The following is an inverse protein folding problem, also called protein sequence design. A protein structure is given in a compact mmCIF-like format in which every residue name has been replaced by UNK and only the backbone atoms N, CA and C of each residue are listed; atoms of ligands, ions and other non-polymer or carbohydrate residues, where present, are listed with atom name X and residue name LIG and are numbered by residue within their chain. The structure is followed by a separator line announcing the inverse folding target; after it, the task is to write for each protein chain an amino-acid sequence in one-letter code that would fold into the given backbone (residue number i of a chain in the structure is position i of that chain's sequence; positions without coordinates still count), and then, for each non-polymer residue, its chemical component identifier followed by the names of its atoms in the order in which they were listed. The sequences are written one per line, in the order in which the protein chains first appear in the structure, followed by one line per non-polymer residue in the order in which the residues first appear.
data_IF_162191610947
#
_entry.id   IF_162191610947
#
_cell.length_a   1.000
_cell.length_b   1.000
_cell.length_c   1.000
_cell.angle_alpha   90.00
_cell.angle_beta   90.00
_cell.angle_gamma   90.00
#
_symmetry.space_group_name_H-M   'P 1'
#
loop_
_entity.id
_entity.type
_entity.pdbx_description
1 polymer ?
#
# COMPACT_ATOMS: atom_id res chain seq x y z
N UNK A 1 -33.39 9.93 -21.61
CA UNK A 1 -33.58 10.63 -20.91
C UNK A 1 -32.77 11.15 -20.00
N UNK A 2 -32.92 13.16 -19.99
CA UNK A 2 -32.26 13.41 -18.92
C UNK A 2 -33.16 13.43 -17.67
N UNK A 3 -33.03 13.02 -16.45
CA UNK A 3 -33.38 13.14 -15.27
C UNK A 3 -33.15 14.12 -14.36
N UNK A 4 -33.81 15.10 -14.09
CA UNK A 4 -33.48 16.13 -13.22
C UNK A 4 -33.79 15.78 -11.88
N UNK A 5 -32.81 15.82 -10.72
CA UNK A 5 -33.19 15.41 -9.63
C UNK A 5 -32.53 16.76 -8.51
N UNK A 6 -33.58 17.31 -7.56
CA UNK A 6 -33.27 18.22 -6.52
C UNK A 6 -32.49 17.63 -5.38
N UNK A 7 -31.91 18.26 -4.58
CA UNK A 7 -30.95 17.32 -3.35
C UNK A 7 -30.57 18.61 -2.29
N UNK A 8 -31.28 18.63 -1.34
CA UNK A 8 -30.88 19.49 -0.44
C UNK A 8 -29.51 19.38 0.26
N UNK A 9 -28.45 19.88 0.85
CA UNK A 9 -27.42 19.63 1.35
C UNK A 9 -27.61 20.48 2.43
N UNK A 10 -27.06 19.85 4.01
CA UNK A 10 -26.86 20.95 4.95
C UNK A 10 -25.45 22.19 4.28
N UNK A 11 -25.41 22.81 4.66
CA UNK A 11 -24.66 24.23 4.36
C UNK A 11 -23.42 24.21 5.01
N UNK A 12 -23.49 23.26 6.02
CA UNK A 12 -21.81 23.14 6.25
C UNK A 12 -21.62 21.89 5.73
N UNK A 13 -20.17 22.35 5.56
CA UNK A 13 -19.18 21.42 4.53
C UNK A 13 -19.26 21.89 3.20
N UNK A 14 -20.16 22.37 2.58
CA UNK A 14 -20.51 22.45 1.28
C UNK A 14 -19.12 23.23 -0.04
N UNK A 15 -18.54 23.84 0.98
CA UNK A 15 -17.03 24.92 0.52
C UNK A 15 -16.13 23.73 0.51
N UNK A 16 -16.06 23.00 1.47
CA UNK A 16 -14.95 21.85 1.44
C UNK A 16 -15.63 20.79 0.20
N UNK A 17 -16.81 20.32 0.09
CA UNK A 17 -17.15 19.49 -0.95
C UNK A 17 -17.35 20.22 -2.68
N UNK A 18 -17.30 21.28 -2.45
CA UNK A 18 -16.96 22.05 -3.92
C UNK A 18 -15.87 22.41 -3.92
N UNK A 19 -14.83 22.81 -3.34
CA UNK A 19 -13.57 23.06 -3.56
C UNK A 19 -13.65 24.45 -3.70
N UNK A 20 -12.23 25.08 -3.82
CA UNK A 20 -12.15 26.66 -4.26
C UNK A 20 -13.04 27.04 -5.86
N UNK A 21 -13.96 28.03 -5.92
CA UNK A 21 -14.65 28.08 -7.30
C UNK A 21 -15.38 27.02 -8.08
N UNK A 22 -15.67 25.57 -7.21
CA UNK A 22 -16.18 24.38 -7.49
C UNK A 22 -15.56 23.47 -8.05
N UNK A 23 -14.33 23.38 -8.38
CA UNK A 23 -13.19 23.06 -8.93
C UNK A 23 -13.91 21.08 -8.56
N UNK A 24 -13.78 21.00 -7.33
CA UNK A 24 -14.64 19.44 -7.42
C UNK A 24 -15.55 18.96 -7.79
N UNK A 25 -16.42 19.87 -7.61
CA UNK A 25 -17.88 19.76 -8.62
C UNK A 25 -17.83 19.35 -10.34
N UNK A 26 -17.39 20.33 -10.68
CA UNK A 26 -16.71 20.45 -12.06
C UNK A 26 -15.66 19.34 -12.36
N UNK A 27 -14.81 19.19 -11.56
CA UNK A 27 -14.00 17.24 -11.71
C UNK A 27 -14.82 16.48 -11.60
N UNK A 28 -16.00 16.26 -10.89
CA UNK A 28 -17.03 15.13 -10.73
C UNK A 28 -17.94 14.91 -11.92
N UNK A 29 -18.37 16.66 -12.35
CA UNK A 29 -19.42 16.45 -13.60
C UNK A 29 -18.26 15.63 -14.76
N UNK A 30 -16.86 15.74 -14.57
CA UNK A 30 -16.38 15.50 -16.02
C UNK A 30 -15.68 13.74 -15.87
N UNK A 31 -16.57 13.32 -14.35
CA UNK A 31 -16.25 11.94 -14.03
C UNK A 31 -17.93 11.12 -14.78
N UNK A 32 -18.46 11.56 -14.71
CA UNK A 32 -19.91 11.42 -14.48
C UNK A 32 -20.63 11.45 -15.25
N UNK A 33 -20.09 12.52 -16.64
CA UNK A 33 -21.16 12.83 -17.20
C UNK A 33 -22.75 13.36 -16.87
N UNK A 34 -22.55 13.89 -15.84
CA UNK A 34 -23.43 15.01 -14.77
C UNK A 34 -23.37 15.82 -15.30
N UNK A 35 -24.25 17.26 -14.99
CA UNK A 35 -24.09 18.65 -14.92
C UNK A 35 -25.23 18.98 -13.35
N UNK A 36 -23.95 19.66 -12.66
CA UNK A 36 -24.34 19.81 -11.43
C UNK A 36 -24.55 21.39 -10.96
N UNK A 37 -26.08 21.70 -11.23
CA UNK A 37 -26.24 23.24 -10.95
C UNK A 37 -26.35 23.33 -9.09
N UNK A 38 -25.54 24.47 -8.30
CA UNK A 38 -25.47 24.86 -7.06
C UNK A 38 -26.40 25.89 -7.04
N UNK A 39 -27.72 26.11 -5.85
CA UNK A 39 -28.09 27.01 -5.62
C UNK A 39 -28.53 27.32 -4.29
N UNK A 40 -27.67 27.45 -3.37
CA UNK A 40 -27.63 28.03 -1.88
C UNK A 40 -27.65 26.29 -1.53
N UNK A 41 -28.18 25.99 -0.59
CA UNK A 41 -27.90 24.72 -0.52
C UNK A 41 -28.98 23.41 -1.22
N UNK A 42 -29.05 24.01 -2.40
CA UNK A 42 -29.76 23.19 -3.36
C UNK A 42 -28.97 22.91 -4.17
N UNK A 43 -28.93 21.55 -4.36
CA UNK A 43 -28.76 21.04 -6.12
C UNK A 43 -29.50 20.43 -6.80
N UNK A 44 -29.25 20.88 -8.14
CA UNK A 44 -29.43 20.62 -9.17
C UNK A 44 -28.77 19.28 -9.95
N UNK A 45 -28.95 18.28 -10.59
CA UNK A 45 -28.38 17.39 -10.83
C UNK A 45 -29.16 17.14 -12.02
N UNK A 46 -28.37 16.84 -13.43
CA UNK A 46 -29.07 16.54 -14.66
C UNK A 46 -28.03 15.53 -15.10
N UNK A 47 -28.89 14.39 -15.55
CA UNK A 47 -27.53 13.73 -16.27
C UNK A 47 -28.74 11.96 -16.44
N UNK A 48 -27.90 10.94 -16.36
CA UNK A 48 -27.89 9.55 -16.53
C UNK A 48 -28.68 9.13 -14.88
N UNK A 49 -29.60 8.64 -14.82
CA UNK A 49 -29.99 7.81 -13.52
C UNK A 49 -29.17 7.31 -12.57
N UNK A 50 -27.90 6.61 -13.24
CA UNK A 50 -27.00 5.56 -12.91
C UNK A 50 -26.31 6.97 -12.04
N UNK A 51 -25.98 7.80 -12.75
CA UNK A 51 -24.74 8.66 -12.41
C UNK A 51 -24.89 9.97 -11.72
N UNK A 52 -26.24 9.81 -11.55
CA UNK A 52 -27.57 10.54 -10.67
C UNK A 52 -27.20 9.93 -9.42
N UNK A 53 -27.60 8.49 -9.55
CA UNK A 53 -27.45 7.92 -8.31
C UNK A 53 -26.41 7.92 -7.72
N UNK A 54 -24.70 7.62 -8.19
CA UNK A 54 -23.49 7.97 -7.63
C UNK A 54 -23.38 9.41 -7.29
N UNK A 55 -24.03 10.25 -7.73
CA UNK A 55 -23.96 11.52 -7.18
C UNK A 55 -24.71 11.58 -5.91
N UNK A 56 -25.81 11.22 -5.66
CA UNK A 56 -26.41 11.07 -4.46
C UNK A 56 -25.84 10.15 -3.44
N UNK A 57 -25.06 9.37 -3.10
CA UNK A 57 -24.63 8.44 -2.59
C UNK A 57 -23.54 9.47 -2.40
N UNK A 58 -22.52 9.74 -3.02
CA UNK A 58 -21.22 10.87 -2.63
C UNK A 58 -21.57 11.62 -1.93
N UNK A 59 -22.92 12.30 -1.87
CA UNK A 59 -23.46 13.32 -1.21
C UNK A 59 -23.69 13.20 0.30
N UNK A 60 -24.41 12.07 0.09
CA UNK A 60 -25.12 11.05 1.84
C UNK A 60 -23.67 10.72 2.43
N UNK A 61 -22.73 10.40 1.43
CA UNK A 61 -21.56 9.67 2.28
C UNK A 61 -21.07 10.88 2.81
N UNK A 62 -20.69 11.99 2.01
CA UNK A 62 -20.05 13.02 2.04
C UNK A 62 -20.48 13.52 3.50
N UNK A 63 -21.95 13.76 4.39
CA UNK A 63 -22.35 14.42 4.55
C UNK A 63 -22.03 13.59 6.02
N UNK A 64 -22.34 12.29 5.80
CA UNK A 64 -22.14 11.69 7.13
C UNK A 64 -20.75 11.67 7.86
N UNK A 65 -19.66 11.38 6.79
CA UNK A 65 -18.31 11.71 7.05
C UNK A 65 -17.87 13.09 7.53
N UNK A 66 -18.75 14.24 7.37
CA UNK A 66 -18.34 15.43 7.24
C UNK A 66 -19.01 15.48 9.08
N UNK A 67 -19.97 15.07 9.58
CA UNK A 67 -20.63 15.23 10.47
C UNK A 67 -20.12 13.99 11.41
N UNK A 68 -18.97 13.15 10.92
CA UNK A 68 -18.77 12.43 11.73
C UNK A 68 -17.53 12.95 12.12
N UNK A 69 -17.42 14.05 11.37
CA UNK A 69 -15.45 15.02 12.04
C UNK A 69 -14.41 14.86 11.11
N UNK A 70 -14.82 13.87 9.83
CA UNK A 70 -13.70 13.85 8.88
C UNK A 70 -13.05 15.10 8.54
N UNK A 71 -12.03 15.40 8.32
CA UNK A 71 -10.99 16.34 7.06
C UNK A 71 -10.56 15.42 6.04
N UNK A 72 -11.40 16.56 5.03
CA UNK A 72 -11.04 16.45 3.52
C UNK A 72 -9.79 17.07 3.30
N UNK A 73 -9.06 16.35 2.25
CA UNK A 73 -8.11 17.56 1.27
C UNK A 73 -8.69 17.61 -0.19
N UNK A 74 -8.73 18.20 -0.98
CA UNK A 74 -8.81 18.66 -2.48
C UNK A 74 -8.38 17.44 -3.02
N UNK A 75 -7.22 16.75 -2.51
CA UNK A 75 -7.06 16.07 -3.18
C UNK A 75 -7.50 14.86 -3.52
N UNK A 76 -7.66 14.59 -2.10
CA UNK A 76 -7.85 12.90 -1.07
C UNK A 76 -9.72 12.99 -1.65
N UNK A 77 -10.53 13.91 -2.06
CA UNK A 77 -11.64 14.13 -2.74
C UNK A 77 -11.49 13.64 -3.74
N UNK A 78 -10.48 14.34 -4.54
CA UNK A 78 -10.57 14.03 -6.23
C UNK A 78 -10.11 12.40 -6.60
N UNK A 79 -9.08 12.03 -5.80
CA UNK A 79 -8.58 10.80 -5.79
C UNK A 79 -9.84 10.09 -5.72
N UNK A 80 -10.78 9.89 -4.64
CA UNK A 80 -12.26 9.19 -4.46
C UNK A 80 -13.21 9.62 -5.25
N UNK A 81 -13.57 10.52 -6.09
CA UNK A 81 -14.28 11.05 -6.86
C UNK A 81 -14.12 9.70 -8.84
N UNK A 82 -12.24 9.82 -8.68
CA UNK A 82 -12.34 9.14 -9.49
C UNK A 82 -12.56 7.70 -9.32
N UNK A 83 -12.29 6.97 -8.12
CA UNK A 83 -12.30 5.88 -7.98
C UNK A 83 -13.46 5.21 -8.10
N UNK A 84 -14.49 5.78 -7.41
CA UNK A 84 -15.75 5.68 -7.38
C UNK A 84 -16.50 5.79 -9.35
N UNK A 85 -16.02 6.59 -9.95
CA UNK A 85 -16.76 6.69 -11.43
C UNK A 85 -15.67 5.84 -11.85
N UNK A 86 -14.32 4.87 -11.58
CA UNK A 86 -13.87 3.64 -12.63
C UNK A 86 -14.46 2.68 -11.71
N UNK A 87 -15.42 2.77 -10.46
CA UNK A 87 -15.94 1.14 -9.96
C UNK A 87 -17.09 1.84 -8.89
N UNK A 88 -18.27 1.42 -9.19
CA UNK A 88 -19.82 2.26 -8.68
C UNK A 88 -19.74 1.74 -7.49
N UNK A 89 -19.52 0.48 -7.02
CA UNK A 89 -19.40 -0.29 -5.90
C UNK A 89 -18.68 0.20 -4.66
N UNK A 90 -17.40 0.79 -5.19
CA UNK A 90 -16.83 2.15 -4.67
C UNK A 90 -17.64 3.20 -3.86
N UNK A 91 -17.54 3.04 -2.90
CA UNK A 91 -18.04 4.66 -1.65
C UNK A 91 -17.02 5.34 -1.33
N UNK A 92 -17.36 6.84 -1.13
CA UNK A 92 -16.81 7.56 -0.10
C UNK A 92 -16.76 8.01 1.07
N UNK A 93 -17.43 6.23 1.64
CA UNK A 93 -17.04 5.83 2.79
C UNK A 93 -15.85 4.58 3.47
N UNK A 94 -15.92 4.21 2.27
CA UNK A 94 -15.34 3.30 2.13
C UNK A 94 -13.73 4.26 1.96
N UNK A 95 -13.63 4.99 0.98
CA UNK A 95 -12.38 6.05 1.06
C UNK A 95 -11.82 6.69 1.83
N UNK A 96 -12.76 6.80 2.79
CA UNK A 96 -12.55 7.87 4.01
C UNK A 96 -12.32 6.90 5.75
N UNK A 97 -13.61 5.81 5.52
CA UNK A 97 -13.64 5.09 6.79
C UNK A 97 -12.89 3.67 6.81
N UNK A 98 -12.80 2.40 5.47
CA UNK A 98 -12.79 1.62 5.89
C UNK A 98 -10.51 1.53 5.15
N UNK A 99 -10.38 2.68 4.82
CA UNK A 99 -8.80 2.91 4.16
C UNK A 99 -7.92 3.23 5.48
N UNK A 100 -8.70 3.69 6.52
CA UNK A 100 -8.18 4.69 7.46
C UNK A 100 -7.29 3.90 8.53
N UNK A 101 -6.54 3.42 9.02
CA UNK A 101 -6.35 2.85 10.03
C UNK A 101 -4.78 3.50 11.04
N UNK A 102 -5.23 3.34 12.12
CA UNK A 102 -3.95 4.20 12.93
C UNK A 102 -3.23 2.83 14.29
N UNK A 103 -2.12 2.09 13.60
CA UNK A 103 -1.91 0.61 14.20
C UNK A 103 -1.72 1.00 15.77
N UNK A 104 -1.31 1.93 15.74
CA UNK A 104 -0.71 2.69 17.39
C UNK A 104 -1.17 3.58 18.22
N UNK A 105 -2.23 4.80 17.61
CA UNK A 105 -2.46 5.89 18.07
C UNK A 105 -1.36 6.77 17.31
N UNK A 106 -0.44 6.96 16.88
CA UNK A 106 0.81 7.28 16.33
C UNK A 106 0.51 7.97 15.27
N UNK A 107 0.25 7.22 14.37
CA UNK A 107 0.26 7.97 13.06
C UNK A 107 -1.03 7.68 12.34
N UNK A 108 -1.52 7.49 11.70
CA UNK A 108 -2.72 6.99 10.35
C UNK A 108 -2.46 6.81 9.19
N UNK A 109 -2.34 5.81 9.12
CA UNK A 109 -2.50 5.07 7.51
C UNK A 109 -3.73 5.20 6.73
N UNK A 110 -3.33 5.18 5.50
CA UNK A 110 -4.28 5.40 4.11
C UNK A 110 -4.00 4.71 3.15
N UNK A 111 -4.45 3.93 2.39
CA UNK A 111 -3.84 4.04 1.16
C UNK A 111 -3.97 5.14 0.07
N UNK A 112 -3.43 5.30 -0.74
CA UNK A 112 -3.17 6.79 -1.67
C UNK A 112 -3.82 6.09 -3.19
N UNK A 113 -3.47 5.19 -3.37
CA UNK A 113 -3.84 4.85 -4.71
C UNK A 113 -4.99 2.98 -4.81
N UNK A 114 -5.19 2.59 -5.51
CA UNK A 114 -6.60 1.83 -5.71
C UNK A 114 -5.72 0.64 -5.40
N UNK A 115 -4.72 0.24 -5.82
CA UNK A 115 -3.87 -1.17 -5.80
C UNK A 115 -3.45 -0.88 -4.76
N UNK A 116 -2.92 0.45 -3.61
CA UNK A 116 -2.39 0.40 -2.21
C UNK A 116 -3.93 -0.42 -1.26
N UNK A 117 -4.95 0.04 -1.72
CA UNK A 117 -6.42 -0.50 -1.21
C UNK A 117 -6.60 -2.01 -1.16
N UNK A 118 -6.44 -2.30 -2.49
CA UNK A 118 -6.39 -4.03 -3.11
C UNK A 118 -5.71 -4.73 -2.14
N UNK A 119 -4.52 -3.86 -1.80
CA UNK A 119 -3.15 -4.62 -1.16
C UNK A 119 -4.00 -4.80 0.60
N UNK A 120 -3.80 -3.10 0.89
CA UNK A 120 -4.07 -3.97 2.35
C UNK A 120 -5.62 -5.02 2.84
N UNK A 121 -6.59 -4.88 1.53
CA UNK A 121 -7.86 -5.57 1.55
C UNK A 121 -7.50 -7.05 1.17
N UNK A 122 -6.31 -7.14 0.37
CA UNK A 122 -5.93 -8.60 0.38
C UNK A 122 -4.95 -9.14 2.10
N UNK A 123 -3.94 -8.26 2.16
CA UNK A 123 -3.72 -9.02 3.81
C UNK A 123 -4.71 -9.21 4.96
N UNK A 124 -5.82 -8.45 4.29
CA UNK A 124 -6.76 -8.60 5.72
C UNK A 124 -7.53 -9.63 5.61
N UNK A 125 -7.97 -9.89 4.55
CA UNK A 125 -8.37 -11.60 3.89
C UNK A 125 -7.94 -12.74 3.72
N UNK A 126 -6.46 -13.02 3.48
CA UNK A 126 -5.97 -14.06 3.06
C UNK A 126 -4.40 -13.84 4.01
N UNK A 127 -4.43 -15.54 4.34
CA UNK A 127 -3.31 -16.06 5.07
C UNK A 127 -1.58 -15.19 4.56
N UNK A 128 -1.53 -15.34 3.17
CA UNK A 128 -0.71 -15.29 2.07
C UNK A 128 -0.47 -14.51 0.96
N UNK A 129 0.02 -13.20 0.92
CA UNK A 129 -0.19 -12.13 -0.01
C UNK A 129 1.26 -11.91 -0.46
N UNK A 130 1.06 -11.44 -1.80
CA UNK A 130 2.45 -11.10 -2.40
C UNK A 130 1.73 -9.83 -3.09
N UNK A 131 3.01 -8.21 -2.61
CA UNK A 131 2.75 -7.64 -3.12
C UNK A 131 3.64 -7.35 -4.26
N UNK A 132 3.44 -6.92 -5.11
CA UNK A 132 4.65 -7.10 -6.47
C UNK A 132 4.89 -6.05 -7.44
N UNK A 133 5.33 -4.87 -7.64
CA UNK A 133 5.96 -3.97 -8.54
C UNK A 133 6.46 -3.01 -8.12
N UNK A 134 6.90 -2.17 -8.98
CA UNK A 134 8.25 -0.84 -8.94
C UNK A 134 8.20 -0.38 -7.37
N UNK A 135 9.30 0.11 -7.06
CA UNK A 135 9.94 0.45 -5.97
C UNK A 135 8.87 1.89 -5.70
N UNK A 136 8.81 2.14 -4.32
CA UNK A 136 8.37 3.45 -4.12
C UNK A 136 6.55 3.55 -4.59
N UNK A 137 6.31 2.57 -4.31
CA UNK A 137 4.68 2.32 -4.08
C UNK A 137 3.79 2.00 -2.84
N UNK A 138 5.07 1.71 -2.34
CA UNK A 138 4.66 1.59 -0.68
C UNK A 138 4.40 0.51 -0.07
N UNK A 139 4.88 -0.87 -0.92
CA UNK A 139 4.45 -2.17 -0.41
C UNK A 139 4.96 -2.06 1.38
N UNK A 140 6.32 -2.33 1.64
CA UNK A 140 7.08 -2.75 2.54
C UNK A 140 6.16 -1.95 3.62
N UNK A 141 6.44 -0.95 3.61
CA UNK A 141 5.75 0.62 4.41
C UNK A 141 4.34 -0.21 4.75
N UNK A 142 3.48 -0.54 3.98
CA UNK A 142 1.81 -0.81 4.33
C UNK A 142 1.64 -2.41 4.98
N UNK A 143 2.67 -2.97 4.44
CA UNK A 143 3.40 -4.40 5.06
C UNK A 143 3.38 -4.55 6.34
N UNK A 144 4.28 -3.33 6.94
CA UNK A 144 4.76 -3.15 8.15
C UNK A 144 4.02 -2.60 9.33
N UNK A 145 2.90 -1.63 8.37
CA UNK A 145 1.78 -1.27 8.98
C UNK A 145 0.23 -1.76 9.55
N UNK A 146 -0.04 -2.94 8.35
CA UNK A 146 -0.49 -4.22 8.89
C UNK A 146 -0.27 -4.93 9.78
N UNK A 147 0.93 -5.40 9.41
CA UNK A 147 1.85 -6.27 11.01
C UNK A 147 1.40 -5.50 12.56
N UNK A 148 2.29 -4.36 12.31
CA UNK A 148 1.84 -3.66 13.44
C UNK A 148 0.75 -3.31 14.43
N UNK A 149 -0.89 -3.44 12.87
CA UNK A 149 -1.59 -3.64 13.37
C UNK A 149 -2.70 -4.63 14.14
N UNK A 150 -2.26 -5.64 13.15
CA UNK A 150 -2.03 -7.11 13.76
C UNK A 150 -1.57 -7.43 15.05
N UNK A 151 -0.42 -6.83 15.72
CA UNK A 151 -0.11 -7.34 16.69
C UNK A 151 -0.73 -6.29 18.02
N UNK A 152 -1.07 -5.40 17.69
CA UNK A 152 -1.69 -4.13 18.42
C UNK A 152 -3.50 -5.24 18.62
N UNK A 153 -3.12 -5.38 17.62
CA UNK A 153 -5.31 -6.16 17.83
C UNK A 153 -5.12 -7.23 18.42
N UNK A 154 -4.17 -8.39 18.68
CA UNK A 154 -3.66 -9.06 19.23
C UNK A 154 -4.03 -9.65 18.39
N UNK A 155 -4.10 -10.30 16.73
CA UNK A 155 -4.19 -11.44 15.70
C UNK A 155 -3.32 -11.72 15.97
N UNK A 156 -1.93 -11.43 16.29
CA UNK A 156 -0.19 -12.20 16.18
C UNK A 156 0.05 -11.81 17.55
N UNK A 157 0.89 -12.78 18.10
CA UNK A 157 1.83 -12.67 18.82
C UNK A 157 3.34 -11.94 18.58
N UNK A 158 3.69 -12.11 17.63
CA UNK A 158 5.10 -11.16 17.32
C UNK A 158 4.87 -11.10 15.69
N UNK A 159 6.12 -9.90 15.32
CA UNK A 159 6.11 -9.40 14.14
C UNK A 159 7.55 -10.20 13.69
N UNK A 160 7.75 -11.20 12.31
CA UNK A 160 9.15 -11.07 11.87
C UNK A 160 9.46 -10.22 10.96
N UNK A 161 10.08 -9.80 10.39
CA UNK A 161 10.77 -8.75 9.32
C UNK A 161 11.77 -9.76 8.62
N UNK A 162 11.93 -10.06 7.31
CA UNK A 162 13.27 -10.72 7.24
C UNK A 162 13.38 -10.28 5.62
N UNK A 163 14.82 -9.96 4.93
CA UNK A 163 14.90 -9.46 3.60
C UNK A 163 16.20 -10.56 3.22
N UNK A 164 15.73 -10.84 1.60
CA UNK A 164 17.08 -11.82 1.41
C UNK A 164 18.84 -10.45 1.83
N UNK A 165 19.74 -11.31 1.97
CA UNK A 165 20.99 -10.92 1.86
C UNK A 165 21.49 -10.79 0.49
N UNK A 166 21.57 -10.15 -0.12
CA UNK A 166 22.40 -9.46 -1.38
C UNK A 166 23.34 -9.05 -1.24
N UNK A 167 24.37 -9.35 -2.13
CA UNK A 167 25.72 -8.33 -2.07
C UNK A 167 25.03 -7.60 -3.15
N UNK A 168 24.61 -6.11 -2.56
CA UNK A 168 24.27 -5.41 -3.67
C UNK A 168 26.17 -4.25 -4.38
N UNK A 169 26.73 -4.93 -4.98
CA UNK A 169 27.94 -4.42 -5.52
C UNK A 169 29.33 -4.42 -4.81
N UNK A 170 28.68 -4.40 -3.00
CA UNK A 170 29.92 -4.56 -2.17
C UNK A 170 29.71 -6.52 -1.48
N UNK A 171 30.73 -6.60 -1.32
CA UNK A 171 31.14 -8.37 -1.14
C UNK A 171 31.26 -8.05 0.93
N UNK A 172 29.72 -8.46 1.24
CA UNK A 172 29.56 -8.29 2.26
C UNK A 172 31.29 -9.31 3.38
N UNK A 173 32.07 -9.52 2.67
CA UNK A 173 33.12 -10.11 2.69
C UNK A 173 34.22 -9.04 3.64
N UNK A 174 34.02 -7.59 3.10
CA UNK A 174 34.61 -6.90 2.95
C UNK A 174 34.07 -5.58 4.32
N UNK A 175 33.18 -5.91 4.36
CA UNK A 175 32.47 -4.88 5.57
C UNK A 175 33.15 -5.57 7.24
N UNK A 176 33.42 -4.84 7.81
CA UNK A 176 34.44 -4.71 9.41
C UNK A 176 32.92 -5.56 10.47
N UNK A 177 32.90 -6.88 11.52
CA UNK A 177 32.00 -6.67 11.77
C UNK A 177 31.73 -8.31 12.08
N UNK A 178 30.52 -8.39 13.06
CA UNK A 178 30.12 -10.35 12.57
C UNK A 178 28.91 -9.96 11.38
N UNK A 179 28.66 -11.08 11.21
CA UNK A 179 27.19 -11.33 10.29
C UNK A 179 26.29 -10.42 10.57
N UNK A 180 25.67 -10.58 11.89
CA UNK A 180 24.57 -9.37 12.19
C UNK A 180 24.85 -7.80 11.61
N UNK A 181 25.92 -7.34 12.12
CA UNK A 181 26.27 -6.10 12.09
C UNK A 181 26.81 -5.65 10.18
N UNK A 182 27.03 -6.24 10.03
CA UNK A 182 27.30 -7.00 8.66
C UNK A 182 25.97 -6.27 7.85
N UNK A 183 25.03 -7.12 7.71
CA UNK A 183 23.42 -7.02 7.63
C UNK A 183 22.81 -5.92 8.09
N UNK A 184 22.98 -5.24 8.98
CA UNK A 184 21.74 -4.34 9.44
C UNK A 184 21.40 -3.49 8.32
N UNK A 185 22.60 -2.69 7.86
CA UNK A 185 21.96 -1.85 6.83
C UNK A 185 21.13 -2.10 6.19
N UNK A 186 21.01 -3.15 5.65
CA UNK A 186 20.22 -3.82 4.64
C UNK A 186 18.72 -3.78 5.36
N UNK A 187 18.64 -3.64 6.26
CA UNK A 187 16.91 -4.01 6.96
C UNK A 187 16.89 -2.64 7.44
N UNK A 188 17.23 -1.83 7.89
CA UNK A 188 17.46 -0.17 7.83
C UNK A 188 16.05 0.22 7.58
N UNK A 189 15.55 0.23 6.34
CA UNK A 189 13.99 0.60 5.47
C UNK A 189 12.71 -0.23 6.62
N UNK A 190 13.03 -1.13 7.10
CA UNK A 190 12.25 -1.94 7.94
C UNK A 190 12.21 -1.71 8.96
N UNK A 191 13.73 -1.07 9.81
CA UNK A 191 13.54 -0.03 11.08
C UNK A 191 12.80 1.17 10.83
N UNK A 192 12.74 1.57 9.80
CA UNK A 192 12.22 3.02 9.46
C UNK A 192 11.12 2.93 9.78
N UNK A 193 10.52 2.31 9.14
CA UNK A 193 8.87 2.10 9.04
C UNK A 193 8.17 1.67 10.32
N UNK A 194 8.97 0.85 10.97
CA UNK A 194 8.58 0.80 12.54
C UNK A 194 8.38 2.04 13.44
N UNK A 195 9.46 2.67 13.39
CA UNK A 195 9.59 3.77 14.23
C UNK A 195 9.17 4.70 13.71
N UNK A 196 8.62 5.02 12.20
CA UNK A 196 7.45 6.05 11.60
C UNK A 196 6.31 5.54 12.24
N UNK A 197 5.67 4.39 12.61
CA UNK A 197 4.30 4.17 13.47
C UNK A 197 4.68 3.76 14.40
N UNK A 198 5.43 3.13 15.19
CA UNK A 198 5.28 3.36 16.68
C UNK A 198 6.62 3.89 16.97
N UNK A 199 6.32 3.93 18.69
CA UNK A 199 7.28 5.12 19.25
C UNK A 199 8.44 4.41 19.82
N UNK A 200 9.60 5.07 19.41
CA UNK A 200 10.71 4.15 19.77
C UNK A 200 11.03 3.41 20.72
N UNK A 201 11.21 4.25 22.12
CA UNK A 201 11.11 3.15 23.03
C UNK A 201 10.06 2.04 23.14
N UNK A 202 9.05 1.96 22.79
CA UNK A 202 8.25 0.81 22.46
C UNK A 202 9.04 0.00 21.36
N UNK A 203 9.43 0.45 20.35
CA UNK A 203 9.85 -0.53 19.42
C UNK A 203 11.11 -1.37 19.89
N UNK A 204 11.55 -0.73 20.73
CA UNK A 204 13.15 -1.11 21.34
C UNK A 204 13.13 -2.37 22.10
N UNK A 205 12.15 -1.79 23.18
CA UNK A 205 11.25 -2.76 24.36
C UNK A 205 10.46 -4.18 23.63
N UNK A 206 10.15 -4.06 22.21
CA UNK A 206 9.38 -5.16 21.27
C UNK A 206 10.55 -5.55 21.15
N UNK A 207 11.86 -4.92 20.32
CA UNK A 207 12.74 -6.04 19.87
C UNK A 207 13.65 -6.79 21.22
N UNK A 208 13.99 -6.28 22.09
CA UNK A 208 14.61 -7.02 22.93
C UNK A 208 13.42 -7.99 23.83
N UNK A 209 12.43 -8.11 24.07
CA UNK A 209 11.61 -9.09 23.88
C UNK A 209 11.11 -10.18 23.07
N UNK A 210 11.72 -9.91 21.99
CA UNK A 210 11.73 -10.37 20.70
C UNK A 210 9.92 -10.79 20.20
N UNK A 211 9.22 -9.88 20.63
CA UNK A 211 7.77 -9.73 20.07
C UNK A 211 8.42 -8.82 18.78
N UNK A 212 8.90 -7.74 18.06
CA UNK A 212 9.60 -7.88 17.00
C UNK A 212 11.01 -8.57 17.34
N UNK A 213 10.68 -9.35 15.76
CA UNK A 213 12.18 -9.59 15.31
C UNK A 213 12.72 -9.31 13.50
N UNK A 214 13.95 -8.86 13.69
CA UNK A 214 14.20 -8.24 12.24
C UNK A 214 15.78 -9.28 11.85
N UNK A 215 15.39 -9.97 11.00
CA UNK A 215 16.63 -10.76 10.91
C UNK A 215 16.89 -11.11 9.56
N UNK A 216 17.96 -11.95 8.96
CA UNK A 216 17.99 -12.16 7.14
C UNK A 216 17.23 -12.94 7.20
N UNK A 217 17.05 -13.80 5.90
CA UNK A 217 16.02 -14.50 5.26
C UNK A 217 17.19 -15.85 6.00
N UNK A 218 18.18 -15.97 5.70
CA UNK A 218 18.92 -17.39 6.09
C UNK A 218 18.46 -17.90 7.65
N UNK A 219 18.35 -16.94 8.83
CA UNK A 219 18.02 -17.42 9.79
C UNK A 219 16.51 -17.68 10.17
N UNK A 220 15.47 -17.92 9.01
CA UNK A 220 14.66 -18.36 9.08
C UNK A 220 14.66 -20.10 8.70
N UNK A 221 15.72 -20.44 8.26
CA UNK A 221 15.92 -22.07 8.01
C UNK A 221 15.65 -23.01 9.26
N UNK A 222 14.98 -24.01 9.28
CA UNK A 222 14.95 -24.90 10.56
C UNK A 222 13.89 -24.08 11.33
N UNK A 223 12.92 -23.81 11.11
CA UNK A 223 12.00 -23.03 12.08
C UNK A 223 10.72 -22.95 11.83
N UNK A 224 9.64 -22.97 12.75
CA UNK A 224 8.11 -22.84 12.84
C UNK A 224 7.99 -21.22 12.80
N UNK A 225 7.54 -20.74 12.51
CA UNK A 225 6.87 -19.23 12.54
C UNK A 225 5.38 -19.49 12.68
N UNK A 226 4.59 -19.58 13.76
CA UNK A 226 3.56 -19.51 14.27
C UNK A 226 2.95 -18.42 14.95
N UNK A 227 1.64 -18.15 15.03
CA UNK A 227 1.31 -16.53 15.58
C UNK A 227 2.04 -15.50 15.43
N UNK A 228 2.38 -15.58 14.29
CA UNK A 228 3.14 -13.96 13.95
C UNK A 228 2.63 -13.65 12.83
N UNK A 229 2.88 -12.26 12.35
CA UNK A 229 2.97 -11.55 11.48
C UNK A 229 4.07 -11.54 10.43
N UNK A 230 4.74 -12.36 9.06
CA UNK A 230 5.79 -12.07 8.33
C UNK A 230 6.10 -11.71 7.11
N UNK A 231 6.75 -10.94 7.50
CA UNK A 231 7.06 -10.20 6.35
C UNK A 231 8.52 -10.56 5.16
N UNK A 232 8.54 -10.92 4.23
CA UNK A 232 9.85 -11.33 3.61
C UNK A 232 9.62 -9.93 2.32
N UNK A 233 10.68 -8.76 2.81
CA UNK A 233 10.89 -7.64 1.76
C UNK A 233 12.31 -8.09 1.02
N UNK A 234 12.01 -7.15 -0.42
CA UNK A 234 12.77 -7.34 -1.50
C UNK A 234 12.89 -9.16 -2.13
N UNK A 235 12.22 -9.87 -2.16
CA UNK A 235 12.01 -11.04 -2.50
C UNK A 235 12.55 -11.29 -3.71
N UNK A 236 12.70 -10.56 -4.39
CA UNK A 236 13.14 -10.74 -6.06
C UNK A 236 14.26 -11.48 -6.37
N UNK A 237 15.23 -10.42 -4.92
CA UNK A 237 16.29 -11.42 -4.40
C UNK A 237 16.34 -12.93 -3.84
N UNK A 238 15.57 -13.51 -3.57
CA UNK A 238 15.56 -14.94 -3.44
C UNK A 238 15.44 -15.70 -4.65
N UNK A 239 16.46 -17.03 -4.36
CA UNK A 239 16.82 -18.03 -5.34
C UNK A 239 15.09 -18.72 -4.61
N UNK A 240 14.95 -19.64 -6.13
CA UNK A 240 14.24 -20.67 -5.89
C UNK A 240 13.84 -21.53 -4.55
N UNK A 241 15.08 -22.16 -4.45
CA UNK A 241 15.12 -22.81 -3.29
C UNK A 241 15.09 -21.70 -2.09
N UNK A 242 15.60 -20.90 -1.47
CA UNK A 242 15.25 -19.90 -0.67
C UNK A 242 13.75 -19.33 -0.21
N UNK A 243 13.30 -19.38 -1.95
CA UNK A 243 11.78 -19.06 -1.41
C UNK A 243 10.84 -20.36 -1.00
N UNK A 244 11.14 -21.34 -1.79
CA UNK A 244 10.18 -22.85 -1.09
C UNK A 244 10.76 -22.62 0.06
N UNK A 245 12.03 -22.12 0.78
CA UNK A 245 12.30 -22.97 2.54
C UNK A 245 11.57 -22.11 3.00
N UNK A 246 11.28 -20.52 2.97
CA UNK A 246 10.87 -19.39 3.76
C UNK A 246 9.65 -19.55 3.47
N UNK A 247 8.59 -19.74 2.30
CA UNK A 247 7.12 -20.76 2.64
C UNK A 247 7.24 -21.92 3.24
N UNK A 248 7.48 -22.27 3.50
CA UNK A 248 7.68 -23.69 3.99
C UNK A 248 7.79 -23.60 5.50
N UNK A 249 8.05 -22.48 5.98
CA UNK A 249 8.44 -21.76 7.46
C UNK A 249 7.27 -21.50 8.47
N UNK A 250 5.78 -21.53 7.02
CA UNK A 250 4.91 -20.40 7.86
C UNK A 250 3.74 -21.87 8.79
N UNK A 251 3.67 -20.44 9.83
CA UNK A 251 3.46 -22.21 10.76
C UNK A 251 1.74 -21.75 10.91
N UNK A 252 1.18 -21.69 12.26
CA UNK A 252 -0.52 -22.31 12.52
C UNK A 252 -0.78 -20.72 13.19
N UNK A 253 -1.33 -19.98 13.01
CA UNK A 253 -1.98 -18.65 12.76
C UNK A 253 -1.15 -17.72 12.64
N UNK A 254 -0.56 -17.70 11.41
CA UNK A 254 0.52 -16.48 10.63
C UNK A 254 -0.03 -16.28 10.04
N UNK A 255 0.23 -15.17 9.33
CA UNK A 255 -0.06 -14.65 8.30
C UNK A 255 1.42 -14.00 7.48
N UNK A 256 1.31 -14.25 6.24
CA UNK A 256 2.73 -13.60 5.61
C UNK A 256 2.66 -12.82 4.55
N UNK A 257 3.78 -11.60 4.35
CA UNK A 257 3.00 -10.95 3.04
C UNK A 257 4.76 -11.26 3.00
N UNK A 258 4.92 -11.25 1.38
CA UNK A 258 5.95 -11.02 0.40
C UNK A 258 5.86 -9.48 -0.57
N UNK A 259 6.99 -8.97 -0.36
CA UNK A 259 7.02 -7.55 -1.31
C UNK A 259 8.48 -7.94 -2.34
N UNK A 260 8.07 -7.37 -3.51
CA UNK A 260 9.18 -7.24 -4.35
C UNK A 260 8.87 -6.62 -5.71
N UNK A 261 10.40 -6.41 -6.19
CA UNK A 261 10.16 -5.46 -7.59
C UNK A 261 10.89 -6.59 -8.51
N UNK A 262 10.37 -7.29 -9.15
CA UNK A 262 10.80 -7.98 -10.33
C UNK A 262 11.69 -7.17 -11.35
N UNK A 263 11.71 -5.82 -11.67
CA UNK A 263 12.47 -4.95 -12.62
C UNK A 263 14.18 -5.08 -11.95
N UNK A 264 14.34 -4.88 -10.42
CA UNK A 264 15.59 -5.36 -9.75
C UNK A 264 15.58 -6.21 -8.99
N UNK A 265 16.51 -7.29 -9.63
CA UNK A 265 16.64 -8.53 -9.38
C UNK A 265 18.50 -8.30 -9.49
N UNK A 266 18.94 -8.42 -8.14
CA UNK A 266 20.32 -8.04 -8.17
C UNK A 266 21.42 -9.92 -7.65
N UNK A 267 20.48 -10.73 -8.03
CA UNK A 267 20.62 -12.18 -8.13
C UNK A 267 21.66 -12.29 -8.97
N UNK A 268 23.37 -13.29 -9.14
CA UNK A 268 23.44 -14.00 -9.70
C UNK A 268 23.51 -13.95 -11.40
N UNK A 269 24.35 -14.01 -12.57
CA UNK A 269 23.93 -14.54 -13.70
C UNK A 269 23.62 -16.14 -13.47
N UNK A 270 22.21 -16.42 -14.30
CA UNK A 270 21.88 -17.57 -14.19
C UNK A 270 21.28 -18.17 -13.49
N UNK A 271 20.72 -17.42 -11.60
CA UNK A 271 20.01 -17.62 -10.65
C UNK A 271 18.78 -17.53 -11.49
N UNK A 272 17.63 -18.35 -11.21
CA UNK A 272 15.87 -18.04 -11.09
C UNK A 272 15.47 -17.09 -10.15
N UNK A 273 15.29 -16.14 -10.37
CA UNK A 273 14.45 -15.10 -8.75
C UNK A 273 13.34 -16.51 -8.17
N UNK A 274 13.12 -16.14 -7.06
CA UNK A 274 11.91 -17.37 -6.49
C UNK A 274 10.73 -16.48 -6.13
N UNK A 275 10.78 -15.28 -6.33
CA UNK A 275 9.16 -14.63 -6.52
C UNK A 275 8.58 -15.17 -7.61
N UNK A 276 9.21 -14.94 -9.00
CA UNK A 276 8.64 -15.48 -10.42
C UNK A 276 8.39 -16.77 -10.63
N UNK A 277 9.50 -17.62 -9.72
CA UNK A 277 8.00 -18.97 -9.81
C UNK A 277 7.55 -19.14 -8.64
N UNK A 278 7.00 -18.52 -7.80
CA UNK A 278 6.37 -18.71 -7.18
C UNK A 278 5.14 -18.20 -7.17
N UNK A 279 5.02 -17.34 -7.94
CA UNK A 279 4.00 -16.98 -9.30
C UNK A 279 3.45 -17.56 -10.20
N UNK A 280 4.20 -18.52 -10.85
CA UNK A 280 4.04 -19.35 -11.53
C UNK A 280 3.16 -20.86 -10.83
N UNK A 281 3.70 -21.34 -9.57
CA UNK A 281 3.01 -22.09 -8.89
C UNK A 281 2.28 -22.04 -8.14
N UNK A 282 2.51 -21.12 -7.24
CA UNK A 282 0.92 -20.74 -6.31
C UNK A 282 -0.11 -19.70 -6.87
N UNK A 283 -0.29 -19.06 -8.19
CA UNK A 283 -1.40 -18.23 -8.22
C UNK A 283 -2.58 -18.84 -8.04
N UNK A 284 -3.16 -20.59 -8.45
CA UNK A 284 -4.38 -20.73 -8.17
C UNK A 284 -4.72 -21.24 -7.02
N UNK A 285 -3.34 -21.31 -5.63
CA UNK A 285 -3.85 -21.99 -4.69
C UNK A 285 -4.69 -20.59 -3.77
N UNK A 286 -6.21 -21.45 -2.67
CA UNK A 286 -6.71 -20.66 -1.99
C UNK A 286 -6.25 -20.06 -0.77
N UNK A 287 -6.54 -18.82 -0.36
CA UNK A 287 -5.61 -18.37 1.12
C UNK A 287 -4.31 -17.60 0.24
N UNK A 288 -4.05 -17.35 -1.15
CA UNK A 288 -2.82 -16.54 -1.45
C UNK A 288 -3.53 -15.78 -2.50
N UNK A 289 -2.90 -14.65 -2.53
CA UNK A 289 -3.01 -13.36 -3.14
C UNK A 289 -2.04 -12.74 -3.79
N UNK A 290 -1.85 -12.35 -4.81
CA UNK A 290 -1.00 -11.45 -5.53
C UNK A 290 -1.76 -10.09 -5.93
N UNK A 291 -0.90 -8.82 -5.77
CA UNK A 291 -1.31 -7.69 -5.91
C UNK A 291 -0.32 -7.49 -6.93
N UNK A 292 -0.37 -6.35 -8.04
CA UNK A 292 0.55 -5.88 -8.53
C UNK A 292 0.82 -4.60 -9.15
N UNK A 293 1.45 -4.04 -8.19
CA UNK A 293 1.82 -2.04 -8.75
C UNK A 293 2.28 -2.13 -9.83
N UNK A 294 1.82 -0.76 -10.34
CA UNK A 294 2.49 0.14 -11.40
C UNK A 294 3.04 1.66 -11.18
N UNK A 295 3.87 2.05 -12.21
CA UNK A 295 4.66 3.08 -11.80
C UNK A 295 3.54 4.12 -11.56
N UNK A 296 2.06 4.40 -11.77
CA UNK A 296 0.38 5.11 -11.22
C UNK A 296 0.86 5.34 -9.59
N UNK A 297 1.06 3.97 -9.44
CA UNK A 297 1.13 3.57 -7.44
C UNK A 297 2.36 4.72 -7.00
N UNK A 298 3.24 4.92 -7.58
CA UNK A 298 4.54 5.65 -6.95
C UNK A 298 3.83 6.67 -6.34
N UNK A 299 4.08 6.97 -5.25
CA UNK A 299 4.22 8.28 -4.09
C UNK A 299 5.65 8.76 -3.68
N UNK A 300 6.19 9.47 -4.32
CA UNK A 300 6.94 10.22 -4.18
C UNK A 300 6.94 11.79 -3.86
N UNK A 301 8.06 12.17 -3.38
CA UNK A 301 8.21 13.55 -3.92
C UNK A 301 8.52 14.29 -5.41
N UNK A 302 7.49 15.31 -5.42
CA UNK A 302 7.04 15.79 -6.98
C UNK A 302 8.91 16.24 -7.45
N UNK A 303 9.82 16.15 -6.76
CA UNK A 303 10.99 16.87 -7.35
C UNK A 303 11.53 15.27 -7.91
N UNK A 304 11.64 14.12 -6.85
CA UNK A 304 12.17 12.87 -7.02
C UNK A 304 11.59 12.29 -8.52
N UNK A 305 9.89 12.36 -8.77
CA UNK A 305 9.40 12.30 -9.83
C UNK A 305 10.35 13.12 -11.16
N UNK A 306 10.52 14.23 -11.04
CA UNK A 306 11.28 15.13 -11.97
C UNK A 306 12.67 14.50 -12.30
N UNK A 307 13.24 14.01 -10.96
CA UNK A 307 14.74 13.58 -11.52
C UNK A 307 14.48 12.28 -11.81
N UNK A 308 13.65 11.29 -11.34
CA UNK A 308 13.73 10.03 -12.21
C UNK A 308 13.46 10.37 -13.29
N UNK A 309 12.05 10.91 -13.95
CA UNK A 309 12.26 11.13 -15.50
C UNK A 309 13.31 11.58 -15.89
N UNK A 310 13.74 12.85 -15.78
CA UNK A 310 14.89 13.12 -16.20
C UNK A 310 16.58 12.17 -16.58
N UNK A 311 16.53 11.14 -15.77
CA UNK A 311 17.39 10.26 -15.91
C UNK A 311 16.95 8.77 -16.80
N UNK A 312 15.34 8.56 -16.89
CA UNK A 312 15.16 7.66 -17.73
C UNK A 312 15.23 8.23 -19.36
N UNK A 313 14.96 9.67 -19.44
CA UNK A 313 14.56 10.17 -20.37
C UNK A 313 16.27 10.41 -21.14
N UNK A 314 17.48 10.65 -20.33
CA UNK A 314 19.03 10.66 -20.94
C UNK A 314 19.03 9.16 -21.27
N UNK A 315 19.03 8.08 -19.95
CA UNK A 315 19.31 7.29 -20.61
C UNK A 315 18.89 6.48 -22.19
N UNK A 316 17.45 6.58 -22.60
CA UNK A 316 17.27 6.26 -23.65
C UNK A 316 17.85 7.25 -24.71
N UNK A 317 18.37 8.25 -24.49
CA UNK A 317 18.77 9.18 -25.70
C UNK A 317 20.18 8.62 -25.91
N UNK A 318 20.96 7.81 -24.71
CA UNK A 318 22.30 6.97 -25.03
C UNK A 318 21.82 6.05 -25.53
N UNK A 319 21.13 4.85 -25.16
CA UNK A 319 20.62 3.54 -25.98
C UNK A 319 20.33 3.94 -26.97
N UNK A 320 19.80 4.77 -27.59
CA UNK A 320 19.16 5.15 -29.03
C UNK A 320 20.68 5.72 -29.92
N UNK A 321 21.63 6.04 -29.39
CA UNK A 321 22.95 6.10 -30.34
C UNK A 321 24.35 5.04 -30.91
N UNK A 322 23.47 4.19 -30.42
CA UNK A 322 24.77 3.21 -31.35
C UNK A 322 24.18 1.84 -32.30
#
# INVERSE_FOLDING_TARGET
MSNLKKLELPPQGLNTLFGVQDQNIKYLESLLDVSIGARGNELLIDGDERDIETVEQILADFVELFDGGSVFSEKELRDAFKQIAEDRAYSLKDHFLKARFNPTGKKQVAPKTANQRKYLDAIAANDLVFGIGVAGTGKSYLAVAMAVDALFKKQVSRIILTRPAVEAGERLGFLPGDLQEKVDPYLRPLYDALFDLVDAEKVTKMLEKRIIEIAPLAFMRGRTLSDAFIILDEAQNTTSEQMKMFLTRIGFGSKAVITGDKTQIDLPRGQKSGIREAENVLANLEGIEFVYFSEKDVVRHKLVQMIVKAYDEHDAREGSGE
#
